data_IF_247886656449
#
_entry.id   IF_247886656449
#
_cell.length_a   1.000
_cell.length_b   1.000
_cell.length_c   1.000
_cell.angle_alpha   90.00
_cell.angle_beta   90.00
_cell.angle_gamma   90.00
#
_symmetry.space_group_name_H-M   'P 1'
#
loop_
_entity.id
_entity.type
_entity.pdbx_description
1 polymer ?
#
# COMPACT_ATOMS: atom_id res chain seq x y z
N UNK A 1 -23.95 24.91 12.47
CA UNK A 1 -22.88 23.75 12.66
C UNK A 1 -21.34 24.58 12.50
N UNK A 2 -20.95 24.70 13.58
CA UNK A 2 -19.50 25.09 13.43
C UNK A 2 -18.42 24.11 12.58
N UNK A 3 -18.09 24.77 12.12
CA UNK A 3 -17.08 23.58 10.86
C UNK A 3 -16.36 22.50 12.04
N UNK A 4 -16.07 22.89 12.83
CA UNK A 4 -15.22 21.92 13.76
C UNK A 4 -16.52 20.55 14.37
N UNK A 5 -17.54 21.58 14.59
CA UNK A 5 -18.52 19.96 14.76
C UNK A 5 -18.96 19.30 13.62
N UNK A 6 -19.07 19.93 12.08
CA UNK A 6 -19.07 18.85 10.83
C UNK A 6 -17.84 17.71 11.09
N UNK A 7 -16.51 18.25 11.29
CA UNK A 7 -15.58 17.05 11.14
C UNK A 7 -15.72 16.34 12.41
N UNK A 8 -16.03 16.66 13.51
CA UNK A 8 -16.28 15.20 14.20
C UNK A 8 -17.61 14.85 14.04
N UNK A 9 -18.42 15.49 13.43
CA UNK A 9 -19.72 14.46 12.73
C UNK A 9 -19.60 13.63 12.00
N UNK A 10 -18.63 13.96 11.28
CA UNK A 10 -18.04 13.52 10.00
C UNK A 10 -17.17 11.91 10.50
N UNK A 11 -16.34 11.92 11.47
CA UNK A 11 -15.66 11.29 12.61
C UNK A 11 -16.65 9.95 13.16
N UNK A 12 -17.63 10.63 13.63
CA UNK A 12 -18.59 9.70 14.43
C UNK A 12 -19.52 8.57 13.26
N UNK A 13 -19.48 9.82 12.60
CA UNK A 13 -20.52 8.84 11.40
C UNK A 13 -19.49 7.26 10.79
N UNK A 14 -18.38 7.71 10.81
CA UNK A 14 -16.74 6.98 10.22
C UNK A 14 -16.86 5.79 11.23
N UNK A 15 -16.83 6.16 12.69
CA UNK A 15 -17.35 4.83 13.40
C UNK A 15 -18.69 3.92 13.33
N UNK A 16 -19.86 5.14 13.19
CA UNK A 16 -21.09 3.92 12.74
C UNK A 16 -20.79 3.41 11.66
N UNK A 17 -20.34 3.60 10.82
CA UNK A 17 -20.25 3.02 9.49
C UNK A 17 -19.21 2.11 9.78
N UNK A 18 -17.86 1.24 11.25
CA UNK A 18 -17.23 0.73 11.39
C UNK A 18 -16.05 0.58 10.40
N UNK A 19 -15.61 2.23 10.00
CA UNK A 19 -14.86 2.45 9.19
C UNK A 19 -13.74 3.33 10.41
N UNK A 20 -13.77 3.43 11.14
CA UNK A 20 -12.81 4.14 12.41
C UNK A 20 -12.93 3.51 13.31
N UNK A 21 -10.89 2.97 13.36
CA UNK A 21 -10.92 1.85 14.72
C UNK A 21 -10.27 3.13 15.97
N UNK A 22 -10.57 3.33 17.10
CA UNK A 22 -9.90 4.37 18.17
C UNK A 22 -8.94 3.25 19.13
N UNK A 23 -7.98 4.45 19.81
CA UNK A 23 -6.97 3.80 20.61
C UNK A 23 -5.86 3.20 19.76
N UNK A 24 -4.15 3.73 20.57
CA UNK A 24 -3.58 3.26 20.11
C UNK A 24 -3.39 1.48 19.72
N UNK A 25 -3.80 0.85 20.12
CA UNK A 25 -3.91 -0.71 19.82
C UNK A 25 -4.86 -1.04 18.41
N UNK A 26 -5.89 -0.81 18.55
CA UNK A 26 -6.93 -0.88 17.25
C UNK A 26 -5.92 -0.45 16.15
N UNK A 27 -5.18 0.91 16.15
CA UNK A 27 -4.84 1.74 15.17
C UNK A 27 -3.40 1.15 14.93
N UNK A 28 -2.86 0.52 15.26
CA UNK A 28 -1.73 -0.42 15.69
C UNK A 28 -1.91 -1.61 14.74
N UNK A 29 -3.07 -2.24 14.72
CA UNK A 29 -3.60 -3.48 14.03
C UNK A 29 -4.07 -3.06 12.82
N UNK A 30 -4.58 -2.25 12.37
CA UNK A 30 -5.18 -1.86 11.34
C UNK A 30 -4.12 -1.49 10.41
N UNK A 31 -3.05 -0.60 11.21
CA UNK A 31 -1.88 0.11 10.17
C UNK A 31 -0.83 -1.36 9.94
N UNK A 32 -0.76 -1.90 10.59
CA UNK A 32 -0.09 -3.52 10.07
C UNK A 32 -0.97 -4.26 9.49
N UNK A 33 -1.91 -4.22 8.95
CA UNK A 33 -2.72 -4.81 8.22
C UNK A 33 -2.55 -3.93 7.01
N UNK A 34 -2.26 -2.80 6.94
CA UNK A 34 -2.54 -2.13 5.47
C UNK A 34 -3.49 -1.18 5.51
N UNK A 35 -4.89 -1.70 6.23
CA UNK A 35 -6.15 -1.26 5.97
C UNK A 35 -6.54 0.46 6.29
N UNK A 36 -5.53 0.78 7.49
CA UNK A 36 -5.55 2.29 7.64
C UNK A 36 -4.91 3.46 6.51
N UNK A 37 -6.26 3.55 6.07
CA UNK A 37 -6.02 5.03 4.97
C UNK A 37 -5.57 6.27 6.00
N UNK A 38 -6.10 6.99 6.68
CA UNK A 38 -5.20 8.11 7.58
C UNK A 38 -5.80 7.86 9.15
N UNK A 39 -4.87 8.26 9.67
CA UNK A 39 -4.45 8.41 11.18
C UNK A 39 -4.79 9.65 11.65
N UNK A 40 -5.86 9.89 12.44
CA UNK A 40 -6.14 11.11 13.54
C UNK A 40 -5.22 10.99 14.78
N UNK A 41 -4.64 12.13 15.03
CA UNK A 41 -3.94 12.48 16.56
C UNK A 41 -4.43 13.70 16.82
N UNK A 42 -4.83 13.38 18.31
CA UNK A 42 -5.31 14.50 19.13
C UNK A 42 -4.44 16.26 19.20
N UNK A 43 -4.43 16.96 19.16
CA UNK A 43 -3.80 18.52 19.49
C UNK A 43 -3.07 18.01 20.54
N UNK A 44 -3.42 17.47 21.59
CA UNK A 44 -3.44 17.48 22.88
C UNK A 44 -2.76 16.07 23.38
N UNK A 45 -2.46 15.32 22.12
CA UNK A 45 -1.38 14.04 22.80
C UNK A 45 -0.17 14.16 22.51
N UNK A 46 0.48 13.16 23.92
CA UNK A 46 2.20 13.22 24.01
C UNK A 46 2.92 12.68 23.01
N UNK A 47 3.98 13.53 23.21
CA UNK A 47 4.68 13.51 21.87
C UNK A 47 4.89 11.36 22.17
N UNK A 48 5.43 10.86 23.17
CA UNK A 48 5.31 9.18 22.76
C UNK A 48 4.17 8.96 22.12
N UNK A 49 2.69 9.42 21.92
CA UNK A 49 1.88 9.00 20.93
C UNK A 49 2.20 9.30 19.65
N UNK A 50 2.20 10.93 19.53
CA UNK A 50 2.72 11.41 18.36
C UNK A 50 4.19 10.47 17.39
N UNK A 51 4.74 9.97 17.95
CA UNK A 51 6.22 9.19 17.77
C UNK A 51 5.67 7.59 17.19
N UNK A 52 4.55 7.09 18.18
CA UNK A 52 4.04 5.85 17.80
C UNK A 52 3.09 6.18 16.83
N UNK A 53 2.79 7.34 16.85
CA UNK A 53 1.26 6.85 15.51
C UNK A 53 2.25 7.54 14.21
N UNK A 54 3.42 8.11 13.96
CA UNK A 54 4.41 8.06 12.75
C UNK A 54 4.82 6.52 12.63
N UNK A 55 5.11 5.75 13.81
CA UNK A 55 5.62 4.33 13.17
C UNK A 55 4.54 3.49 12.56
N UNK A 56 2.84 4.02 13.28
CA UNK A 56 2.18 3.08 12.32
C UNK A 56 2.15 3.86 10.99
N UNK A 57 1.79 4.99 11.07
CA UNK A 57 1.92 5.55 9.57
C UNK A 57 2.63 4.56 8.77
N UNK A 58 3.97 4.47 8.64
CA UNK A 58 5.04 4.13 7.91
C UNK A 58 4.94 2.86 7.69
N UNK A 59 4.57 1.90 8.77
CA UNK A 59 4.28 0.63 8.56
C UNK A 59 2.93 0.70 7.66
N UNK A 60 2.33 1.14 7.98
CA UNK A 60 0.72 0.89 7.52
C UNK A 60 0.75 1.84 5.92
N UNK A 61 1.74 2.63 5.61
CA UNK A 61 2.18 3.59 4.42
C UNK A 61 0.53 4.33 3.86
N UNK A 62 0.42 4.42 5.60
CA UNK A 62 -0.87 5.94 5.00
C UNK A 62 -0.30 6.81 5.95
N UNK A 63 -1.11 8.04 5.31
CA UNK A 63 -1.51 9.65 6.11
C UNK A 63 -1.35 9.13 7.64
N UNK A 64 -0.53 9.93 8.34
CA UNK A 64 -1.28 10.62 9.82
C UNK A 64 -1.46 12.37 9.71
N UNK A 65 -2.48 13.01 10.15
CA UNK A 65 -2.70 13.97 10.61
C UNK A 65 -3.50 14.12 12.05
N UNK A 66 -2.52 15.66 12.29
CA UNK A 66 -2.64 16.29 13.86
C UNK A 66 -3.65 16.80 13.49
N UNK A 67 -5.05 16.28 14.37
CA UNK A 67 -6.31 17.29 14.04
C UNK A 67 -6.22 18.67 15.20
N UNK A 68 -7.62 19.77 14.77
CA UNK A 68 -7.13 20.95 15.86
C UNK A 68 -7.97 20.48 17.23
N UNK A 69 -8.30 19.17 17.32
CA UNK A 69 -9.25 18.52 17.82
C UNK A 69 -8.92 18.21 19.45
N UNK A 70 -9.37 18.18 20.63
CA UNK A 70 -8.11 17.52 21.77
C UNK A 70 -9.10 16.59 21.74
N UNK A 71 -8.20 15.41 22.72
CA UNK A 71 -8.71 14.06 23.13
C UNK A 71 -10.07 13.85 23.54
N UNK A 72 -10.44 14.68 24.06
CA UNK A 72 -11.89 15.19 24.67
C UNK A 72 -12.58 15.10 23.78
N UNK A 73 -12.72 15.85 22.77
CA UNK A 73 -13.21 16.62 21.73
C UNK A 73 -13.99 15.16 20.88
N UNK A 74 -12.39 14.18 20.76
CA UNK A 74 -12.27 13.38 20.00
C UNK A 74 -13.02 12.28 20.78
N UNK A 75 -12.77 12.13 21.53
CA UNK A 75 -13.10 11.27 22.54
C UNK A 75 -14.40 11.21 22.53
N UNK A 76 -15.33 12.44 22.36
CA UNK A 76 -16.76 12.31 22.55
C UNK A 76 -17.51 12.22 21.07
N UNK A 77 -16.79 12.99 20.11
CA UNK A 77 -17.30 12.20 18.61
C UNK A 77 -17.32 10.84 18.41
N UNK A 78 -16.80 9.88 19.00
CA UNK A 78 -16.30 8.68 18.85
C UNK A 78 -16.96 8.23 20.17
N UNK A 79 -18.04 8.28 21.19
CA UNK A 79 -18.58 7.70 22.20
C UNK A 79 -17.76 7.48 23.38
N UNK A 80 -16.60 7.98 23.32
CA UNK A 80 -15.50 7.07 24.38
C UNK A 80 -15.27 8.42 25.28
N UNK A 81 -14.38 8.53 26.19
CA UNK A 81 -14.63 9.59 27.53
C UNK A 81 -13.30 10.27 26.93
N UNK A 82 -12.53 10.19 26.23
CA UNK A 82 -10.86 10.49 25.56
C UNK A 82 -10.49 9.25 24.49
N UNK A 83 -10.33 10.23 23.54
CA UNK A 83 -9.60 9.33 22.44
C UNK A 83 -8.36 10.19 22.24
N UNK A 84 -7.16 9.76 22.06
CA UNK A 84 -5.95 10.25 21.09
C UNK A 84 -5.52 10.22 20.21
N UNK A 85 -6.13 8.73 19.60
CA UNK A 85 -5.47 8.45 18.46
C UNK A 85 -6.89 7.58 17.62
N UNK A 86 -7.01 7.84 16.47
CA UNK A 86 -8.31 7.44 15.45
C UNK A 86 -7.66 7.23 14.46
N UNK A 87 -8.17 5.75 13.80
CA UNK A 87 -7.81 5.12 12.51
C UNK A 87 -8.86 5.49 11.48
N UNK A 88 -8.90 6.06 10.19
CA UNK A 88 -10.00 5.45 9.57
C UNK A 88 -9.24 4.58 8.52
N UNK A 89 -10.35 3.30 7.91
CA UNK A 89 -10.10 2.39 6.65
C UNK A 89 -10.80 2.37 5.57
N UNK A 90 -11.90 2.90 5.02
CA UNK A 90 -12.33 3.49 4.23
C UNK A 90 -11.68 4.96 3.84
N UNK A 91 -11.20 4.73 2.05
CA UNK A 91 -10.64 5.72 1.77
C UNK A 91 -11.69 6.94 0.52
N UNK A 92 -12.81 6.78 0.70
CA UNK A 92 -13.81 7.80 0.63
C UNK A 92 -13.77 8.93 1.41
N UNK A 93 -14.16 7.81 2.93
CA UNK A 93 -14.33 8.34 4.00
C UNK A 93 -13.16 9.79 4.91
N UNK A 94 -11.86 9.02 4.48
CA UNK A 94 -10.46 9.45 4.63
C UNK A 94 -10.54 10.29 4.06
N UNK A 95 -10.82 11.42 2.70
CA UNK A 95 -10.78 11.52 1.57
C UNK A 95 -11.84 12.97 2.43
N UNK A 96 -12.76 12.49 2.65
CA UNK A 96 -14.00 13.58 2.95
C UNK A 96 -13.81 14.20 4.43
N UNK A 97 -12.85 13.29 5.30
CA UNK A 97 -12.35 14.31 6.85
C UNK A 97 -11.33 15.29 6.39
N UNK A 98 -10.34 15.08 5.35
CA UNK A 98 -9.32 15.47 5.10
C UNK A 98 -9.68 16.66 5.02
N UNK A 99 -10.41 16.66 3.30
CA UNK A 99 -11.42 17.90 2.74
C UNK A 99 -11.69 18.83 3.75
N UNK A 100 -12.31 18.50 4.93
CA UNK A 100 -13.14 19.31 5.94
C UNK A 100 -11.71 19.88 6.50
N UNK A 101 -10.79 19.31 6.81
CA UNK A 101 -9.79 19.91 7.71
C UNK A 101 -9.49 20.63 6.89
N UNK A 102 -8.87 20.70 5.55
CA UNK A 102 -8.17 21.46 5.14
C UNK A 102 -8.90 22.66 4.92
N UNK A 103 -10.52 22.54 4.85
CA UNK A 103 -11.88 24.00 5.02
C UNK A 103 -10.98 24.70 6.14
N UNK A 104 -10.68 24.09 6.71
CA UNK A 104 -9.99 24.79 8.33
C UNK A 104 -8.88 25.29 8.32
N UNK A 105 -7.55 24.73 7.78
CA UNK A 105 -6.69 25.02 7.57
C UNK A 105 -5.87 24.34 6.43
N UNK A 106 -5.76 25.05 4.73
CA UNK A 106 -5.64 24.60 4.15
C UNK A 106 -4.20 24.66 3.91
N UNK A 107 -3.07 25.60 4.30
CA UNK A 107 -1.49 25.65 4.35
C UNK A 107 -1.21 24.23 5.48
N UNK A 108 -2.09 23.78 6.11
CA UNK A 108 -1.63 22.28 7.09
C UNK A 108 -1.92 21.22 6.34
N UNK A 109 -3.09 21.12 5.60
CA UNK A 109 -3.84 19.95 5.15
C UNK A 109 -3.52 19.29 3.78
N UNK A 110 -3.64 20.53 2.64
CA UNK A 110 -3.67 20.34 1.36
C UNK A 110 -2.66 19.52 0.87
N UNK A 111 -1.58 19.48 1.21
CA UNK A 111 -0.42 18.29 0.72
C UNK A 111 -1.03 16.83 1.14
N UNK A 112 -1.53 16.98 2.12
CA UNK A 112 -1.52 15.42 2.35
C UNK A 112 -3.36 14.96 2.30
N UNK A 113 -4.35 15.84 1.58
CA UNK A 113 -5.41 15.58 0.95
C UNK A 113 -5.04 15.79 -0.23
N UNK A 114 -4.18 16.15 -1.46
CA UNK A 114 -3.59 15.49 -2.04
C UNK A 114 -3.27 14.09 -2.08
N UNK A 115 -2.31 14.19 -1.37
CA UNK A 115 -1.56 12.47 -1.54
C UNK A 115 -2.97 11.36 -1.14
N UNK A 116 -3.96 11.89 -0.14
CA UNK A 116 -5.44 10.95 -0.43
C UNK A 116 -6.22 10.87 -1.73
N UNK A 117 -6.50 11.95 -1.81
CA UNK A 117 -7.16 12.00 -3.45
C UNK A 117 -6.72 11.04 -4.81
N UNK A 118 -5.19 11.06 -4.55
CA UNK A 118 -4.11 10.46 -5.54
C UNK A 118 -4.49 8.90 -5.36
N UNK A 119 -4.35 8.62 -3.91
CA UNK A 119 -4.45 7.00 -3.74
C UNK A 119 -5.93 6.42 -3.58
N UNK A 120 -7.05 7.41 -3.84
CA UNK A 120 -8.32 7.20 -3.80
C UNK A 120 -8.55 7.33 -5.49
N UNK A 121 -7.93 7.60 -5.85
CA UNK A 121 -7.96 7.52 -7.38
C UNK A 121 -7.76 6.33 -8.53
N UNK A 122 -6.17 5.82 -7.90
CA UNK A 122 -5.95 5.09 -7.74
C UNK A 122 -6.64 3.42 -7.61
N UNK A 123 -7.34 3.66 -6.05
CA UNK A 123 -8.26 2.24 -5.18
C UNK A 123 -9.55 1.87 -5.99
N UNK A 124 -10.29 3.43 -6.77
CA UNK A 124 -11.57 3.54 -7.30
C UNK A 124 -10.73 2.70 -9.16
N UNK A 125 -9.70 3.02 -9.59
CA UNK A 125 -9.42 2.45 -11.39
C UNK A 125 -9.20 0.85 -10.74
N UNK A 126 -8.29 0.84 -10.12
CA UNK A 126 -8.45 -1.10 -9.88
C UNK A 126 -9.55 -1.17 -9.26
N UNK A 127 -10.54 -0.97 -8.55
CA UNK A 127 -12.06 -1.30 -8.19
C UNK A 127 -12.92 -1.52 -9.49
N UNK A 128 -12.64 -0.74 -10.92
CA UNK A 128 -13.26 -0.62 -11.86
C UNK A 128 -12.73 -1.67 -12.61
N UNK A 129 -11.44 -2.02 -12.91
CA UNK A 129 -10.60 -3.04 -13.38
C UNK A 129 -10.98 -4.10 -13.16
N UNK A 130 -10.81 -4.51 -11.85
CA UNK A 130 -11.28 -5.87 -11.27
C UNK A 130 -13.06 -6.19 -11.45
N UNK A 131 -13.83 -5.38 -11.53
CA UNK A 131 -15.22 -5.61 -11.61
C UNK A 131 -15.25 -5.72 -13.48
N UNK A 132 -14.27 -5.07 -14.29
CA UNK A 132 -14.18 -5.54 -15.80
C UNK A 132 -13.50 -7.14 -15.53
N UNK A 133 -12.75 -6.83 -15.07
CA UNK A 133 -12.28 -8.93 -15.10
C UNK A 133 -13.27 -9.62 -14.59
N UNK A 134 -13.84 -9.60 -13.72
CA UNK A 134 -14.42 -10.55 -13.33
C UNK A 134 -15.88 -10.60 -14.46
N UNK A 135 -16.37 -9.26 -14.70
CA UNK A 135 -17.66 -9.71 -15.12
C UNK A 135 -16.97 -10.08 -17.09
N UNK A 136 -16.16 -10.02 -17.39
CA UNK A 136 -15.01 -11.11 -18.10
C UNK A 136 -15.18 -12.41 -18.20
N UNK A 137 -14.73 -12.83 -17.14
CA UNK A 137 -14.93 -13.92 -16.80
C UNK A 137 -16.11 -14.61 -16.91
N UNK A 138 -16.80 -14.38 -16.24
CA UNK A 138 -18.58 -14.70 -16.15
C UNK A 138 -19.02 -14.45 -17.64
N UNK A 139 -18.87 -13.88 -18.15
CA UNK A 139 -19.14 -14.18 -20.02
C UNK A 139 -18.53 -14.75 -20.68
N UNK A 140 -17.62 -15.86 -19.96
CA UNK A 140 -16.24 -17.09 -20.99
C UNK A 140 -16.18 -16.56 -22.09
N UNK A 141 -15.29 -15.05 -21.89
CA UNK A 141 -14.80 -14.60 -23.08
C UNK A 141 -13.24 -15.06 -22.64
N UNK A 142 -12.73 -16.15 -23.60
CA UNK A 142 -11.78 -16.28 -23.54
C UNK A 142 -10.90 -15.15 -24.37
N UNK A 143 -9.53 -15.14 -23.46
CA UNK A 143 -8.57 -14.33 -23.99
C UNK A 143 -8.27 -15.03 -25.79
N UNK A 144 -8.80 -13.82 -26.43
CA UNK A 144 -8.14 -14.53 -27.93
C UNK A 144 -6.13 -14.88 -27.65
N UNK A 145 -6.17 -16.27 -27.89
CA UNK A 145 -5.02 -16.73 -27.67
C UNK A 145 -3.94 -15.94 -28.77
N UNK A 146 -3.09 -15.04 -28.27
CA UNK A 146 -1.90 -14.60 -29.05
C UNK A 146 -1.75 -15.91 -30.15
N UNK A 147 -2.38 -15.30 -31.37
CA UNK A 147 -2.51 -15.79 -32.95
C UNK A 147 -0.52 -15.50 -33.25
N UNK A 148 0.49 -16.96 -32.91
CA UNK A 148 1.66 -17.02 -33.39
C UNK A 148 1.86 -17.21 -35.23
N UNK A 149 1.06 -15.91 -35.64
CA UNK A 149 0.83 -16.43 -37.37
C UNK A 149 1.99 -15.19 -38.08
N UNK A 150 3.18 -14.74 -37.33
CA UNK A 150 4.11 -14.66 -38.71
C UNK A 150 5.27 -15.14 -38.98
N UNK A 151 5.14 -15.86 -39.48
CA UNK A 151 6.14 -16.75 -39.77
C UNK A 151 5.92 -17.28 -41.22
N UNK A 152 5.39 -17.45 -42.22
CA UNK A 152 5.67 -17.95 -43.70
C UNK A 152 5.18 -16.35 -44.46
N UNK A 153 6.39 -16.00 -44.77
CA UNK A 153 6.53 -15.50 -46.58
C UNK A 153 7.92 -15.01 -47.16
N UNK A 154 9.32 -15.79 -46.92
CA UNK A 154 9.65 -15.40 -48.33
C UNK A 154 10.34 -17.12 -49.15
N UNK A 155 9.62 -16.90 -49.98
CA UNK A 155 10.96 -17.97 -50.97
C UNK A 155 12.07 -18.03 -51.56
N UNK A 156 12.56 -18.59 -51.27
CA UNK A 156 13.89 -18.85 -52.42
C UNK A 156 15.15 -18.22 -52.31
N UNK A 157 16.36 -19.24 -51.84
CA UNK A 157 17.06 -19.05 -52.94
C UNK A 157 18.15 -20.48 -52.02
N UNK A 158 17.56 -21.67 -53.05
CA UNK A 158 18.64 -22.65 -53.08
C UNK A 158 20.54 -22.29 -53.34
N UNK A 159 21.18 -23.07 -52.98
CA UNK A 159 22.37 -24.04 -53.29
C UNK A 159 23.39 -23.95 -52.50
N UNK A 160 23.19 -25.19 -51.83
CA UNK A 160 24.28 -26.56 -52.81
C UNK A 160 26.25 -26.40 -51.60
N UNK A 161 25.94 -27.03 -51.05
CA UNK A 161 27.42 -28.10 -51.00
C UNK A 161 27.93 -28.22 -49.62
N UNK A 162 27.74 -29.77 -49.56
CA UNK A 162 28.83 -30.39 -48.92
C UNK A 162 29.41 -30.59 -47.60
N UNK A 163 29.21 -31.32 -46.94
CA UNK A 163 30.27 -32.34 -45.55
C UNK A 163 31.42 -32.61 -46.45
N UNK A 164 32.38 -32.89 -45.91
CA UNK A 164 32.91 -33.78 -45.15
C UNK A 164 33.31 -33.82 -44.01
N UNK A 165 33.11 -34.82 -43.02
CA UNK A 165 33.75 -35.57 -41.95
C UNK A 165 35.05 -35.44 -41.26
N UNK A 166 35.38 -35.60 -40.29
CA UNK A 166 36.42 -35.96 -39.50
C UNK A 166 36.61 -35.86 -38.07
N UNK A 167 36.68 -36.83 -37.13
CA UNK A 167 37.71 -37.00 -36.44
C UNK A 167 37.68 -36.35 -35.09
N UNK A 168 37.20 -36.94 -34.04
CA UNK A 168 37.92 -36.76 -32.59
C UNK A 168 39.44 -37.55 -32.64
N UNK A 169 40.12 -37.15 -31.66
CA UNK A 169 40.29 -37.64 -29.99
C UNK A 169 40.78 -36.96 -28.96
N UNK A 170 40.72 -37.24 -28.36
CA UNK A 170 41.97 -37.59 -26.74
C UNK A 170 41.98 -36.62 -26.16
N UNK A 171 41.94 -36.51 -24.87
CA UNK A 171 43.32 -36.50 -23.89
C UNK A 171 42.90 -35.30 -22.83
N UNK A 172 43.13 -36.22 -22.14
CA UNK A 172 43.70 -35.57 -20.41
C UNK A 172 43.61 -34.74 -19.64
N UNK A 173 42.82 -34.96 -18.57
CA UNK A 173 42.56 -34.77 -17.42
C UNK A 173 44.58 -33.92 -16.35
N UNK A 174 44.40 -33.60 -15.69
CA UNK A 174 44.54 -33.26 -14.04
C UNK A 174 43.89 -32.46 -13.75
N UNK A 175 43.28 -32.42 -12.33
CA UNK A 175 43.68 -33.14 -11.07
C UNK A 175 44.12 -31.55 -10.05
N UNK A 176 43.89 -31.69 -8.57
CA UNK A 176 43.86 -31.21 -7.36
C UNK A 176 44.58 -29.33 -7.10
N UNK A 177 44.06 -29.21 -6.38
CA UNK A 177 44.09 -29.47 -5.02
C UNK A 177 43.12 -27.89 -4.08
N UNK A 178 42.72 -28.32 -3.00
CA UNK A 178 42.18 -28.74 -1.70
C UNK A 178 42.93 -27.27 -1.11
N UNK A 179 42.46 -27.14 -0.14
CA UNK A 179 42.76 -26.48 1.04
C UNK A 179 42.35 -25.10 1.51
N UNK A 180 41.11 -24.10 2.71
CA UNK A 180 41.90 -25.32 3.73
C UNK A 180 41.18 -24.04 4.22
N UNK A 181 40.35 -24.66 5.89
CA UNK A 181 39.77 -24.23 6.77
C UNK A 181 40.81 -23.92 7.55
N UNK A 182 41.13 -22.87 8.47
CA UNK A 182 40.96 -22.67 9.94
C UNK A 182 40.01 -21.96 10.86
N UNK A 183 38.86 -21.74 11.53
CA UNK A 183 38.85 -22.60 12.93
C UNK A 183 39.47 -21.71 13.77
N UNK A 184 38.77 -21.25 15.09
CA UNK A 184 39.30 -20.30 16.01
C UNK A 184 39.24 -19.52 16.75
N UNK A 185 38.48 -18.76 17.69
CA UNK A 185 38.64 -17.79 18.80
C UNK A 185 37.97 -17.06 19.60
N UNK A 186 37.07 -17.96 20.16
CA UNK A 186 36.66 -17.88 21.53
C UNK A 186 37.99 -16.92 22.55
N UNK A 187 37.17 -15.76 23.35
CA UNK A 187 37.43 -15.06 24.59
C UNK A 187 37.67 -14.10 24.52
N UNK A 188 36.45 -12.89 25.69
CA UNK A 188 36.94 -13.14 26.39
C UNK A 188 35.28 -12.39 26.66
#
# INVERSE_FOLDING_TARGET
MDRNEQVLSLIGLCLRGRNLEVGEEPVEAVSRARDARVILLASDAAENTARRVQRFAETGQCVWLRVPFTKRELGQATGRGSAAVAAVTDIGLAVAVARRLAELDPEKYDEDLAKLELKAKRAAERKIEAARHEKNLRRGVKRPKKTDNEAESSPEARADRRKPTGRTPSGERRTEKAGSRPDSGRRK
#
